data_IF_456815327564
#
_entry.id   IF_456815327564
#
_cell.length_a   1.000
_cell.length_b   1.000
_cell.length_c   1.000
_cell.angle_alpha   90.00
_cell.angle_beta   90.00
_cell.angle_gamma   90.00
#
_symmetry.space_group_name_H-M   'P 1'
#
loop_
_entity.id
_entity.type
_entity.pdbx_description
1 polymer ?
#
# COMPACT_ATOMS: atom_id res chain seq x y z
N UNK A 1 12.08 -32.42 -1.67
CA UNK A 1 11.74 -32.42 -0.08
C UNK A 1 12.48 -30.94 0.49
N UNK A 2 11.62 -29.84 0.48
CA UNK A 2 12.17 -29.11 1.22
C UNK A 2 11.79 -29.42 3.09
N UNK A 3 12.43 -29.46 3.54
CA UNK A 3 12.91 -29.68 5.54
C UNK A 3 11.55 -28.36 5.43
N UNK A 4 10.74 -28.80 5.80
CA UNK A 4 9.82 -27.13 6.66
C UNK A 4 10.43 -27.02 7.49
N UNK A 5 10.74 -25.82 7.23
CA UNK A 5 11.22 -24.79 8.99
C UNK A 5 10.10 -24.31 9.52
N UNK A 6 10.27 -24.02 10.81
CA UNK A 6 9.45 -23.52 11.67
C UNK A 6 9.38 -22.44 10.97
N UNK A 7 7.91 -21.98 11.36
CA UNK A 7 7.56 -20.52 11.01
C UNK A 7 8.18 -19.42 11.97
N UNK A 8 8.54 -18.47 11.26
CA UNK A 8 9.33 -17.54 12.10
C UNK A 8 8.29 -17.23 13.45
N UNK A 9 9.23 -16.82 14.80
CA UNK A 9 8.49 -16.68 15.71
C UNK A 9 8.15 -15.08 15.85
N UNK A 10 7.42 -14.42 17.16
CA UNK A 10 7.31 -13.24 17.41
C UNK A 10 8.55 -12.21 17.93
N UNK A 11 9.94 -13.68 18.14
CA UNK A 11 11.11 -12.86 18.94
C UNK A 11 12.26 -12.57 17.37
N UNK A 12 11.89 -13.82 16.46
CA UNK A 12 12.78 -13.13 15.23
C UNK A 12 12.27 -11.86 13.92
N UNK A 13 11.29 -12.24 14.40
CA UNK A 13 10.06 -10.96 13.74
C UNK A 13 10.80 -9.84 14.55
N UNK A 14 10.87 -9.44 15.95
CA UNK A 14 11.66 -8.24 16.46
C UNK A 14 12.98 -8.09 16.59
N UNK A 15 13.51 -9.46 16.10
CA UNK A 15 15.00 -9.26 16.23
C UNK A 15 15.04 -8.30 14.66
N UNK A 16 14.45 -8.70 13.65
CA UNK A 16 14.97 -8.05 11.98
C UNK A 16 14.09 -6.84 11.88
N UNK A 17 12.68 -6.60 12.73
CA UNK A 17 11.94 -5.34 12.16
C UNK A 17 12.86 -4.11 13.27
N UNK A 18 13.23 -4.88 14.30
CA UNK A 18 13.68 -3.22 15.52
C UNK A 18 15.04 -2.20 14.60
N UNK A 19 15.90 -3.31 13.81
CA UNK A 19 17.05 -2.34 13.27
C UNK A 19 16.56 -1.81 12.22
N UNK A 20 15.65 -2.30 11.21
CA UNK A 20 14.83 -1.67 10.08
C UNK A 20 14.24 -0.09 10.81
N UNK A 21 13.49 -0.50 11.23
CA UNK A 21 12.83 0.66 12.04
C UNK A 21 13.56 1.83 12.42
N UNK A 22 14.68 1.90 13.36
CA UNK A 22 15.19 2.11 13.67
C UNK A 22 16.42 3.14 12.52
N UNK A 23 16.65 2.64 11.17
CA UNK A 23 17.40 3.02 10.37
C UNK A 23 16.46 3.99 9.73
N UNK A 24 15.06 3.36 8.95
CA UNK A 24 14.36 4.42 8.61
C UNK A 24 13.76 5.49 9.31
N UNK A 25 13.17 5.30 10.10
CA UNK A 25 12.43 6.67 11.01
C UNK A 25 13.27 6.48 12.32
N UNK A 26 14.14 7.02 13.21
CA UNK A 26 14.28 7.17 14.48
C UNK A 26 13.53 7.91 15.44
N UNK A 27 13.08 9.05 14.92
CA UNK A 27 11.75 9.99 15.07
C UNK A 27 10.87 9.62 14.23
N UNK A 28 9.56 8.99 14.92
CA UNK A 28 8.40 9.25 13.99
C UNK A 28 7.62 10.56 14.03
N UNK A 29 7.77 10.96 12.80
CA UNK A 29 6.72 12.09 13.20
C UNK A 29 5.17 11.91 13.93
N UNK A 30 4.62 13.14 14.57
CA UNK A 30 3.73 12.51 15.46
C UNK A 30 2.54 12.76 14.41
N UNK A 31 1.56 11.96 14.96
CA UNK A 31 -0.08 11.68 14.19
C UNK A 31 -1.04 12.00 15.21
N UNK A 32 -2.12 12.67 14.81
CA UNK A 32 -2.93 13.05 15.60
C UNK A 32 -4.19 12.50 14.36
N UNK A 33 -5.41 12.07 15.34
CA UNK A 33 -7.24 12.06 14.47
C UNK A 33 -7.41 13.53 14.17
N UNK A 34 -8.02 13.41 13.20
CA UNK A 34 -8.83 14.47 12.37
C UNK A 34 -9.99 13.94 12.27
N UNK A 35 -11.20 14.28 12.90
CA UNK A 35 -12.69 13.80 12.94
C UNK A 35 -13.23 14.95 11.99
N UNK A 36 -12.80 15.60 11.59
CA UNK A 36 -13.46 16.52 10.32
C UNK A 36 -13.00 16.05 8.98
N UNK A 37 -11.46 15.84 9.34
CA UNK A 37 -11.23 15.47 7.40
C UNK A 37 -11.81 13.95 7.77
N UNK A 38 -11.88 12.87 8.65
CA UNK A 38 -12.04 11.82 8.78
C UNK A 38 -14.02 12.07 7.67
N UNK A 39 -14.50 12.50 8.07
CA UNK A 39 -16.11 13.06 8.40
C UNK A 39 -16.53 13.77 6.67
N UNK A 40 -15.46 14.51 6.28
CA UNK A 40 -15.51 14.96 4.59
C UNK A 40 -14.82 13.84 3.89
N UNK A 41 -14.38 12.85 3.78
CA UNK A 41 -13.94 11.76 3.43
C UNK A 41 -14.75 10.39 3.78
N UNK A 42 -15.62 10.43 4.61
CA UNK A 42 -16.61 9.75 5.10
C UNK A 42 -18.56 10.01 3.95
N UNK A 43 -18.62 11.32 3.96
CA UNK A 43 -19.42 12.15 3.09
C UNK A 43 -18.94 11.93 1.58
N UNK A 44 -17.82 12.19 1.05
CA UNK A 44 -17.89 11.73 -0.17
C UNK A 44 -17.77 10.56 -0.73
N UNK A 45 -16.66 9.49 0.33
CA UNK A 45 -16.67 8.20 -0.22
C UNK A 45 -18.52 7.34 0.01
N UNK A 46 -19.47 8.03 0.79
CA UNK A 46 -20.49 7.70 0.41
C UNK A 46 -21.19 7.98 -0.50
N UNK A 47 -21.24 9.55 -1.28
CA UNK A 47 -22.28 9.65 -2.03
C UNK A 47 -21.71 9.27 -3.05
N UNK A 48 -19.90 8.97 -3.60
CA UNK A 48 -19.93 8.61 -4.69
C UNK A 48 -19.96 6.49 -4.98
N UNK A 49 -19.55 5.80 -4.07
CA UNK A 49 -19.45 4.58 -4.05
C UNK A 49 -21.17 3.82 -3.61
N UNK A 50 -22.40 4.90 -3.17
CA UNK A 50 -23.44 3.94 -3.24
C UNK A 50 -23.72 2.96 -2.31
N UNK A 51 -22.47 2.45 -1.38
CA UNK A 51 -22.38 1.22 -0.37
C UNK A 51 -23.42 2.21 0.51
N UNK A 52 -23.58 0.87 1.17
CA UNK A 52 -24.79 0.70 2.45
C UNK A 52 -23.72 1.66 3.89
N UNK A 53 -24.38 2.72 4.47
CA UNK A 53 -23.68 3.37 5.16
C UNK A 53 -23.50 2.43 6.24
N UNK A 54 -23.90 1.29 6.47
CA UNK A 54 -22.85 0.99 7.54
C UNK A 54 -21.91 0.20 8.11
N UNK A 55 -21.38 -0.06 6.08
CA UNK A 55 -20.18 -0.86 5.57
C UNK A 55 -18.86 0.21 5.29
N UNK A 56 -19.65 1.34 5.16
CA UNK A 56 -18.59 2.73 4.88
C UNK A 56 -17.22 2.78 6.00
N UNK A 57 -17.53 3.13 7.30
CA UNK A 57 -16.78 3.33 8.38
C UNK A 57 -15.50 2.38 8.49
N UNK A 58 -15.58 1.35 8.05
CA UNK A 58 -14.38 0.31 7.81
C UNK A 58 -13.60 0.68 6.89
N UNK A 59 -13.89 1.00 5.54
CA UNK A 59 -12.81 1.23 4.57
C UNK A 59 -12.26 2.95 4.83
N UNK A 60 -13.56 3.85 5.28
CA UNK A 60 -12.70 5.27 5.80
C UNK A 60 -11.67 5.41 6.82
N UNK A 61 -12.15 4.68 7.48
CA UNK A 61 -11.10 4.48 8.90
C UNK A 61 -9.50 4.21 8.23
N UNK A 62 -9.37 3.65 6.99
CA UNK A 62 -8.11 3.48 6.74
C UNK A 62 -8.05 4.08 6.00
N UNK A 63 -9.04 4.51 4.88
CA UNK A 63 -8.75 5.50 3.62
C UNK A 63 -8.27 7.37 3.94
N UNK A 64 -9.03 7.74 5.35
CA UNK A 64 -8.65 8.97 5.63
C UNK A 64 -6.78 8.99 6.69
N UNK A 65 -6.56 7.63 6.87
CA UNK A 65 -5.51 8.38 7.86
C UNK A 65 -3.92 8.15 6.78
N UNK A 66 -4.21 7.19 5.36
CA UNK A 66 -3.14 7.27 4.93
C UNK A 66 -2.43 7.89 4.34
N UNK A 67 -3.74 8.91 3.66
CA UNK A 67 -3.01 10.14 3.00
C UNK A 67 -2.51 11.65 4.12
N UNK A 68 -3.21 11.59 5.30
CA UNK A 68 -2.88 12.19 6.34
C UNK A 68 -1.01 11.88 6.33
N UNK A 69 -0.91 10.42 6.46
CA UNK A 69 0.44 10.26 6.86
C UNK A 69 1.08 10.59 5.84
N UNK A 70 1.22 10.09 4.65
CA UNK A 70 2.03 10.15 3.46
C UNK A 70 1.74 11.40 2.73
N UNK A 71 0.80 11.85 2.50
CA UNK A 71 1.08 13.56 1.61
C UNK A 71 0.40 14.56 2.90
N UNK A 72 1.67 14.81 3.94
CA UNK A 72 1.16 15.78 5.21
C UNK A 72 1.20 17.54 4.44
N UNK A 73 2.46 17.77 3.48
CA UNK A 73 2.67 18.94 2.43
C UNK A 73 1.21 18.84 1.31
N UNK A 74 0.64 18.18 1.09
CA UNK A 74 -0.27 18.20 -0.15
C UNK A 74 -1.73 18.85 0.26
N UNK A 75 -2.01 19.97 -0.26
CA UNK A 75 -3.27 20.31 -0.19
C UNK A 75 -4.44 19.65 0.30
N UNK A 76 -4.95 19.72 1.32
CA UNK A 76 -6.50 19.75 2.04
C UNK A 76 -7.29 18.70 1.52
N UNK A 77 -8.00 19.36 0.14
CA UNK A 77 -8.49 18.65 -0.54
C UNK A 77 -8.24 17.34 -1.36
N UNK A 78 -7.04 17.68 -1.96
CA UNK A 78 -6.58 16.67 -2.63
C UNK A 78 -6.00 15.90 -1.80
N UNK A 79 -5.71 15.75 -0.63
CA UNK A 79 -5.56 14.87 0.49
C UNK A 79 -6.98 13.83 0.79
N UNK A 80 -8.23 14.58 0.23
CA UNK A 80 -9.71 14.03 0.68
C UNK A 80 -9.61 13.29 -0.64
N UNK A 81 -9.80 13.66 -1.81
CA UNK A 81 -9.93 12.76 -2.97
C UNK A 81 -8.60 12.00 -2.58
N UNK A 82 -7.49 11.70 -2.47
CA UNK A 82 -6.80 10.89 -2.41
C UNK A 82 -7.29 9.66 -1.01
N UNK A 83 -7.80 9.95 0.01
CA UNK A 83 -9.02 9.89 0.66
C UNK A 83 -9.78 8.60 0.59
N UNK A 84 -11.09 9.43 -0.51
CA UNK A 84 -11.87 8.61 -1.13
C UNK A 84 -11.42 7.72 -2.11
N UNK A 85 -10.19 7.56 -2.68
CA UNK A 85 -9.64 7.04 -3.91
C UNK A 85 -9.14 5.59 -2.56
N UNK A 86 -8.57 6.19 -1.60
CA UNK A 86 -7.96 4.88 -0.58
C UNK A 86 -8.72 3.89 -0.20
N UNK A 87 -10.13 4.93 0.40
CA UNK A 87 -11.22 3.87 0.49
C UNK A 87 -11.64 3.08 -0.23
N UNK A 88 -11.74 3.45 -1.37
CA UNK A 88 -11.97 2.66 -3.02
C UNK A 88 -10.92 1.55 -2.87
N UNK A 89 -9.89 1.44 -2.47
CA UNK A 89 -9.01 0.72 -3.06
C UNK A 89 -9.18 -0.35 -1.87
N UNK A 90 -9.55 0.15 -0.18
CA UNK A 90 -9.60 -1.09 0.72
C UNK A 90 -11.71 -1.70 0.47
N UNK A 91 -12.27 -1.06 0.00
CA UNK A 91 -13.72 -1.46 -0.58
C UNK A 91 -13.30 -2.83 -1.29
N UNK A 92 -12.60 -2.31 -2.50
CA UNK A 92 -12.39 -3.20 -3.36
C UNK A 92 -12.13 -4.43 -3.06
N UNK A 93 -11.02 -4.81 -2.23
CA UNK A 93 -10.05 -5.16 -1.54
C UNK A 93 -10.74 -6.34 -0.66
N UNK A 94 -11.93 -5.70 -0.09
CA UNK A 94 -12.86 -7.37 0.98
C UNK A 94 -14.41 -7.27 0.02
N UNK A 95 -14.33 -6.61 -0.67
CA UNK A 95 -16.03 -6.77 -1.35
C UNK A 95 -15.15 -7.61 -2.80
N UNK A 96 -14.09 -7.57 -2.79
CA UNK A 96 -14.23 -8.38 -4.20
C UNK A 96 -14.46 -10.16 -3.63
N UNK A 97 -14.45 -10.29 -2.64
CA UNK A 97 -14.84 -11.55 -1.47
C UNK A 97 -16.30 -12.17 -2.04
N UNK A 98 -17.52 -11.18 -2.45
CA UNK A 98 -18.36 -11.08 -2.84
C UNK A 98 -18.55 -11.50 -4.28
N UNK A 99 -19.54 -12.61 -4.74
CA UNK A 99 -19.60 -12.99 -6.18
C UNK A 99 -20.23 -11.98 -6.79
N UNK A 100 -20.99 -11.56 -6.31
CA UNK A 100 -22.17 -10.53 -6.89
C UNK A 100 -21.84 -9.52 -7.16
N UNK A 101 -20.94 -8.57 -6.19
CA UNK A 101 -20.19 -7.53 -5.77
C UNK A 101 -19.00 -7.81 -7.34
N UNK A 102 -18.36 -8.66 -7.54
CA UNK A 102 -17.57 -8.91 -8.21
C UNK A 102 -17.77 -9.32 -9.81
N UNK A 103 -18.99 -9.78 -9.71
CA UNK A 103 -19.33 -9.99 -11.41
C UNK A 103 -19.69 -8.24 -11.64
N UNK A 104 -20.78 -7.78 -11.16
CA UNK A 104 -20.94 -6.33 -11.32
C UNK A 104 -19.49 -5.47 -11.91
N UNK A 105 -17.99 -5.26 -10.61
CA UNK A 105 -17.25 -4.78 -10.85
C UNK A 105 -16.15 -5.17 -12.38
N UNK A 106 -16.67 -6.46 -13.05
CA UNK A 106 -16.42 -6.72 -14.67
C UNK A 106 -16.23 -6.06 -15.49
N UNK A 107 -17.52 -4.96 -15.24
CA UNK A 107 -17.94 -4.57 -16.32
C UNK A 107 -16.96 -2.75 -16.15
N UNK A 108 -15.98 -2.32 -15.58
CA UNK A 108 -15.61 -1.22 -15.10
C UNK A 108 -14.93 -0.66 -16.36
N UNK A 109 -14.66 -1.63 -17.68
CA UNK A 109 -13.80 -1.40 -18.65
C UNK A 109 -15.37 -0.79 -19.98
N UNK A 110 -16.22 -1.88 -19.83
CA UNK A 110 -17.23 -1.18 -20.48
C UNK A 110 -17.79 0.05 -20.21
N UNK A 111 -17.94 0.20 -18.37
CA UNK A 111 -18.53 1.28 -18.27
C UNK A 111 -17.65 2.69 -18.76
N UNK A 112 -15.87 2.77 -18.32
CA UNK A 112 -15.29 3.61 -18.77
C UNK A 112 -15.59 3.67 -20.61
N UNK A 113 -15.90 2.77 -21.39
CA UNK A 113 -15.58 2.49 -22.71
C UNK A 113 -17.16 3.59 -23.17
N UNK A 114 -18.17 4.03 -22.34
CA UNK A 114 -19.26 4.66 -22.34
C UNK A 114 -20.13 3.68 -22.75
N UNK A 115 -19.84 1.92 -23.08
CA UNK A 115 -20.76 1.04 -23.93
C UNK A 115 -21.76 0.10 -22.53
N UNK A 116 -21.71 0.72 -21.23
CA UNK A 116 -22.24 -0.19 -20.45
C UNK A 116 -23.55 0.57 -20.06
N UNK A 117 -24.71 0.04 -19.83
CA UNK A 117 -25.86 -0.04 -19.48
C UNK A 117 -26.32 0.12 -17.41
N UNK A 118 -24.94 -0.54 -17.31
CA UNK A 118 -24.79 -0.54 -15.63
C UNK A 118 -24.96 0.84 -15.10
N UNK A 119 -25.86 0.70 -14.04
CA UNK A 119 -26.09 1.59 -12.83
C UNK A 119 -25.22 1.67 -11.75
N UNK A 120 -23.97 0.81 -11.58
CA UNK A 120 -22.98 0.63 -10.45
C UNK A 120 -22.62 2.06 -10.25
N UNK A 121 -23.40 3.19 -9.51
CA UNK A 121 -23.15 4.43 -8.79
C UNK A 121 -21.30 4.17 -8.41
N UNK A 122 -21.24 2.96 -7.76
CA UNK A 122 -20.08 2.59 -7.24
C UNK A 122 -18.66 2.96 -8.51
N UNK A 123 -18.85 2.42 -9.36
CA UNK A 123 -17.99 2.66 -11.01
C UNK A 123 -17.62 3.72 -11.65
N UNK A 124 -18.72 4.58 -11.23
CA UNK A 124 -19.06 5.86 -11.41
C UNK A 124 -18.27 6.84 -10.82
N UNK A 125 -18.83 6.69 -9.91
CA UNK A 125 -18.01 7.30 -8.62
C UNK A 125 -16.76 6.92 -8.24
N UNK A 126 -16.19 6.09 -8.81
CA UNK A 126 -14.48 5.58 -9.08
C UNK A 126 -13.66 6.28 -9.85
N UNK A 127 -14.67 6.42 -11.31
CA UNK A 127 -14.07 7.75 -12.45
C UNK A 127 -14.34 8.76 -12.11
N UNK A 128 -15.32 9.36 -11.22
CA UNK A 128 -15.09 10.61 -11.04
C UNK A 128 -14.47 10.97 -10.27
N UNK A 129 -14.32 10.33 -8.80
CA UNK A 129 -13.12 10.92 -8.02
C UNK A 129 -12.09 10.26 -8.73
N UNK A 130 -10.93 9.49 -9.68
CA UNK A 130 -10.10 9.74 -10.42
C UNK A 130 -10.08 10.53 -11.28
N UNK A 131 -10.93 11.41 -12.06
CA UNK A 131 -11.32 12.53 -12.47
C UNK A 131 -10.60 13.48 -12.11
N UNK A 132 -11.30 13.77 -10.68
CA UNK A 132 -11.25 14.73 -9.81
C UNK A 132 -9.16 14.66 -9.06
N UNK A 133 -8.95 13.71 -9.03
CA UNK A 133 -7.61 13.24 -8.72
C UNK A 133 -6.55 13.97 -9.51
N UNK A 134 -6.48 13.84 -11.11
CA UNK A 134 -5.86 13.41 -11.86
C UNK A 134 -5.86 14.99 -12.61
N UNK A 135 -6.63 15.24 -12.47
CA UNK A 135 -6.93 17.15 -12.84
C UNK A 135 -5.71 18.06 -12.31
N UNK A 136 -5.32 17.65 -11.29
CA UNK A 136 -4.18 17.99 -10.37
C UNK A 136 -2.36 17.64 -10.75
N UNK A 137 -2.59 16.65 -11.78
CA UNK A 137 -1.10 15.63 -12.12
C UNK A 137 -0.94 16.56 -13.50
N UNK A 138 0.34 16.69 -13.95
CA UNK A 138 0.43 16.47 -15.35
C UNK A 138 -0.48 15.16 -16.14
N UNK A 139 -0.46 14.96 -17.79
CA UNK A 139 -1.04 14.36 -18.38
C UNK A 139 -0.26 12.98 -18.25
N UNK A 140 1.00 12.54 -18.26
CA UNK A 140 1.23 11.36 -17.81
C UNK A 140 1.18 10.45 -16.89
N UNK A 141 1.38 11.62 -15.73
CA UNK A 141 1.38 11.22 -13.76
C UNK A 141 0.15 11.23 -14.05
N UNK A 142 -0.95 11.70 -14.26
CA UNK A 142 -2.39 11.12 -14.42
C UNK A 142 -3.01 10.06 -15.02
N UNK A 143 -1.81 9.81 -16.30
CA UNK A 143 -2.67 8.51 -16.80
C UNK A 143 -1.83 7.11 -16.10
N UNK A 144 -0.86 7.45 -15.61
CA UNK A 144 -0.82 6.31 -14.42
C UNK A 144 -0.86 6.41 -13.56
N UNK A 145 -1.55 7.35 -12.80
CA UNK A 145 -2.14 7.03 -11.39
C UNK A 145 -3.97 5.93 -11.80
N UNK A 146 -4.48 6.54 -12.58
CA UNK A 146 -5.18 6.07 -13.39
C UNK A 146 -5.31 4.68 -13.98
N UNK A 147 -3.99 4.14 -14.90
CA UNK A 147 -3.80 3.03 -14.75
C UNK A 147 -3.47 2.00 -13.59
N UNK A 148 -2.78 2.82 -12.73
CA UNK A 148 -2.79 1.71 -11.46
C UNK A 148 -3.77 1.16 -10.94
N UNK A 149 -4.70 2.31 -10.26
CA UNK A 149 -6.08 1.84 -10.03
C UNK A 149 -6.76 0.69 -10.77
N UNK A 150 -6.95 0.87 -12.22
CA UNK A 150 -7.35 -0.06 -12.90
C UNK A 150 -6.57 -1.34 -12.66
N UNK A 151 -5.41 -1.56 -13.16
CA UNK A 151 -4.61 -2.67 -12.51
C UNK A 151 -4.94 -3.55 -11.22
N UNK A 152 -5.28 -2.45 -10.19
CA UNK A 152 -5.64 -3.01 -8.99
C UNK A 152 -7.40 -3.69 -9.08
N UNK A 153 -8.31 -2.94 -9.76
CA UNK A 153 -9.51 -3.53 -10.02
C UNK A 153 -9.66 -4.57 -10.52
N UNK A 154 -9.16 -4.94 -11.39
CA UNK A 154 -8.67 -6.26 -12.34
C UNK A 154 -7.86 -7.20 -11.32
N UNK A 155 -6.71 -7.18 -10.69
CA UNK A 155 -6.27 -7.91 -10.03
C UNK A 155 -7.36 -8.42 -9.03
N UNK A 156 -7.42 -7.63 -8.35
CA UNK A 156 -8.37 -7.84 -7.19
C UNK A 156 -9.69 -9.00 -7.19
N UNK A 157 -10.31 -9.07 -8.75
CA UNK A 157 -11.16 -9.74 -9.21
C UNK A 157 -10.27 -11.14 -9.70
N UNK A 158 -9.39 -11.19 -10.19
CA UNK A 158 -8.78 -12.45 -10.65
C UNK A 158 -8.19 -12.77 -8.99
N UNK A 159 -7.88 -12.32 -8.47
CA UNK A 159 -7.43 -13.02 -6.44
C UNK A 159 -8.65 -13.56 -6.09
N UNK A 160 -9.69 -13.02 -5.99
CA UNK A 160 -10.50 -13.67 -5.29
C UNK A 160 -11.63 -14.70 -5.96
N UNK A 161 -10.90 -14.79 -7.13
CA UNK A 161 -11.56 -16.25 -8.33
C UNK A 161 -10.63 -17.23 -8.87
N UNK A 162 -9.06 -16.79 -8.56
CA UNK A 162 -8.34 -17.51 -8.97
C UNK A 162 -7.29 -17.52 -8.17
N UNK A 163 -6.84 -16.86 -7.14
CA UNK A 163 -5.69 -16.84 -6.42
C UNK A 163 -5.28 -18.92 -6.09
N UNK A 164 -5.93 -19.82 -5.87
CA UNK A 164 -5.93 -21.09 -5.28
C UNK A 164 -5.69 -21.82 -7.09
N UNK A 165 -5.82 -21.10 -7.99
CA UNK A 165 -5.71 -21.72 -9.36
C UNK A 165 -3.96 -21.34 -10.02
N UNK A 166 -3.18 -20.53 -9.27
CA UNK A 166 -1.94 -20.29 -9.84
C UNK A 166 -0.61 -21.20 -8.92
N UNK A 167 -0.44 -21.90 -10.15
CA UNK A 167 0.82 -22.57 -10.34
C UNK A 167 1.85 -21.93 -9.62
N UNK A 168 2.56 -21.57 -8.57
CA UNK A 168 3.98 -21.18 -8.17
C UNK A 168 4.76 -21.90 -8.13
N UNK A 169 6.28 -22.00 -8.73
CA UNK A 169 6.91 -23.00 -9.08
C UNK A 169 8.27 -21.89 -9.42
N UNK A 170 9.40 -23.09 -8.73
CA UNK A 170 11.09 -22.05 -9.15
C UNK A 170 11.06 -21.80 -10.92
N UNK A 171 10.31 -22.01 -11.81
CA UNK A 171 10.12 -21.40 -12.93
C UNK A 171 9.61 -20.40 -13.21
N UNK A 172 8.95 -19.80 -12.44
CA UNK A 172 7.59 -18.67 -12.42
C UNK A 172 8.42 -17.63 -11.37
N UNK A 173 9.86 -17.00 -11.40
CA UNK A 173 10.14 -16.78 -10.38
C UNK A 173 9.91 -14.83 -10.23
N UNK A 174 9.63 -14.53 -11.22
CA UNK A 174 9.03 -13.55 -11.70
C UNK A 174 7.81 -12.79 -11.26
N UNK A 175 7.01 -14.42 -10.78
CA UNK A 175 5.27 -13.85 -10.82
C UNK A 175 4.78 -13.25 -9.39
N UNK A 176 5.66 -13.71 -8.04
CA UNK A 176 5.48 -12.92 -7.07
C UNK A 176 5.58 -11.37 -7.11
N UNK A 177 6.97 -10.55 -7.68
CA UNK A 177 6.94 -9.41 -8.17
C UNK A 177 5.80 -8.59 -9.16
N UNK A 178 5.19 -9.31 -10.24
CA UNK A 178 4.53 -8.76 -11.17
C UNK A 178 3.36 -8.94 -10.52
N UNK A 179 3.13 -9.94 -9.78
CA UNK A 179 1.08 -10.11 -8.78
C UNK A 179 1.13 -8.85 -8.36
N UNK A 180 2.54 -8.92 -7.39
CA UNK A 180 2.29 -7.33 -6.60
C UNK A 180 2.35 -6.25 -7.17
N UNK A 181 2.98 -5.95 -8.02
CA UNK A 181 3.01 -4.73 -8.54
C UNK A 181 1.62 -4.10 -9.20
N UNK A 182 0.79 -5.39 -9.29
CA UNK A 182 -0.29 -5.17 -9.86
C UNK A 182 -1.13 -4.99 -8.93
N UNK A 183 -1.63 -5.69 -7.56
CA UNK A 183 -2.27 -5.35 -6.51
C UNK A 183 -2.18 -4.26 -5.46
N UNK A 184 -0.42 -4.08 -5.39
CA UNK A 184 0.28 -3.01 -3.95
C UNK A 184 -0.62 -1.52 -5.28
N UNK A 185 -0.96 -1.47 -6.13
CA UNK A 185 -1.37 0.29 -6.51
C UNK A 185 -0.42 1.55 -5.89
N UNK A 186 1.03 0.94 -5.77
CA UNK A 186 2.42 1.16 -5.52
C UNK A 186 2.41 2.83 -6.64
N UNK A 187 2.56 2.26 -8.25
CA UNK A 187 2.79 3.48 -9.15
C UNK A 187 1.67 4.67 -8.76
N UNK A 188 0.17 4.11 -8.46
CA UNK A 188 -0.34 5.64 -8.18
C UNK A 188 0.21 6.27 -7.27
N UNK A 189 0.49 5.82 -6.17
CA UNK A 189 0.74 6.46 -4.57
C UNK A 189 2.42 7.18 -4.85
N UNK A 190 2.81 6.67 -5.89
CA UNK A 190 4.33 7.09 -5.96
C UNK A 190 4.28 8.35 -6.56
N UNK A 191 3.19 8.07 -7.71
CA UNK A 191 2.92 9.93 -8.55
C UNK A 191 2.10 10.72 -7.73
N UNK A 192 1.21 10.98 -6.66
CA UNK A 192 0.39 10.93 -5.81
C UNK A 192 1.41 11.99 -4.86
N UNK A 193 2.69 11.73 -4.48
CA UNK A 193 3.49 12.57 -4.47
C UNK A 193 3.82 14.22 -5.04
N UNK A 194 3.72 14.06 -6.06
CA UNK A 194 4.07 15.23 -7.23
C UNK A 194 3.11 15.88 -8.06
N UNK A 195 1.79 16.22 -7.14
CA UNK A 195 1.01 17.45 -7.74
C UNK A 195 1.87 18.40 -8.87
N UNK A 196 1.02 18.60 -10.02
CA UNK A 196 1.77 19.50 -11.09
C UNK A 196 1.86 20.68 -10.38
N UNK A 197 1.04 21.64 -9.54
CA UNK A 197 1.13 22.95 -9.35
C UNK A 197 2.58 22.93 -8.30
N UNK A 198 3.15 22.20 -8.09
CA UNK A 198 4.75 21.56 -7.61
C UNK A 198 5.73 21.05 -8.00
N UNK A 199 5.48 20.36 -9.13
CA UNK A 199 6.52 19.66 -9.64
C UNK A 199 6.33 19.64 -11.10
N UNK A 200 7.32 18.89 -11.58
CA UNK A 200 7.32 18.93 -13.13
C UNK A 200 8.10 16.95 -13.37
N UNK A 201 7.40 16.55 -14.18
CA UNK A 201 7.87 15.33 -14.31
C UNK A 201 9.72 14.81 -14.43
N UNK A 202 10.13 15.44 -14.93
CA UNK A 202 11.30 15.57 -15.22
C UNK A 202 12.39 15.30 -13.47
N UNK A 203 11.58 15.95 -12.53
CA UNK A 203 12.14 16.77 -10.97
C UNK A 203 12.10 15.15 -10.11
N UNK A 204 11.28 14.39 -10.76
CA UNK A 204 11.40 12.85 -9.90
C UNK A 204 10.68 11.60 -10.71
N UNK A 205 10.62 11.45 -11.61
CA UNK A 205 10.29 10.38 -12.68
C UNK A 205 11.25 9.57 -12.40
N UNK A 206 12.36 9.57 -12.26
CA UNK A 206 13.76 8.61 -11.86
C UNK A 206 13.46 7.78 -10.50
N UNK A 207 12.66 8.52 -9.98
CA UNK A 207 12.42 7.94 -8.63
C UNK A 207 11.30 7.16 -8.15
N UNK A 208 10.12 7.31 -9.18
CA UNK A 208 8.89 6.74 -9.33
C UNK A 208 8.93 5.13 -9.05
N UNK A 209 10.25 4.52 -9.44
CA UNK A 209 10.40 2.78 -9.04
C UNK A 209 10.50 2.46 -8.23
N UNK A 210 11.46 3.34 -7.35
CA UNK A 210 11.77 3.07 -5.82
C UNK A 210 10.59 3.24 -5.26
N UNK A 211 10.11 4.63 -5.58
CA UNK A 211 8.80 4.73 -4.67
C UNK A 211 7.36 4.14 -4.45
N UNK A 212 7.27 3.32 -6.12
CA UNK A 212 5.96 2.20 -5.80
C UNK A 212 6.42 1.19 -5.33
N UNK A 213 7.75 0.89 -5.44
CA UNK A 213 8.53 -0.59 -4.77
C UNK A 213 7.96 -0.52 -2.94
N UNK A 214 8.52 0.84 -2.51
CA UNK A 214 8.20 1.06 -1.39
C UNK A 214 6.67 0.86 -0.76
N UNK A 215 5.64 0.91 -1.55
CA UNK A 215 4.35 0.64 -0.99
C UNK A 215 4.18 -0.64 -0.71
N UNK A 216 4.50 -1.39 -1.88
CA UNK A 216 4.82 -2.80 -1.74
C UNK A 216 5.64 -3.51 -0.60
N UNK A 217 6.78 -2.78 -0.63
CA UNK A 217 7.86 -3.73 0.24
C UNK A 217 8.02 -3.27 1.50
N UNK A 218 7.26 -2.47 2.10
CA UNK A 218 7.35 -2.00 3.34
C UNK A 218 6.10 -2.25 3.51
N UNK A 219 5.50 -2.36 3.10
CA UNK A 219 3.59 -3.23 3.27
C UNK A 219 3.98 -4.67 3.57
N UNK A 220 5.03 -5.72 2.64
CA UNK A 220 5.13 -6.84 2.92
C UNK A 220 6.03 -6.81 4.25
N UNK A 221 7.02 -5.92 4.29
CA UNK A 221 7.58 -6.41 6.07
C UNK A 221 6.56 -5.85 7.10
N UNK A 222 6.18 -4.90 7.28
CA UNK A 222 5.28 -4.51 8.01
C UNK A 222 4.15 -5.54 8.49
N UNK A 223 3.59 -6.35 7.60
CA UNK A 223 2.25 -7.18 7.35
C UNK A 223 2.75 -8.65 7.65
N UNK A 224 3.67 -8.63 7.32
CA UNK A 224 4.25 -10.43 7.70
C UNK A 224 4.18 -11.02 9.16
N UNK A 225 4.27 -10.06 10.26
CA UNK A 225 3.62 -10.44 11.49
C UNK A 225 2.24 -10.96 11.44
N UNK A 226 0.89 -9.96 10.96
CA UNK A 226 -0.50 -10.60 10.80
C UNK A 226 -0.78 -11.73 9.81
N UNK A 227 0.77 -11.52 8.94
CA UNK A 227 0.14 -13.01 8.02
C UNK A 227 0.67 -14.47 8.09
N UNK A 228 2.30 -14.07 8.43
CA UNK A 228 2.98 -14.93 8.92
C UNK A 228 3.44 -15.47 9.91
N UNK A 229 3.42 -15.08 10.96
CA UNK A 229 3.65 -15.38 12.44
C UNK A 229 2.19 -15.57 13.17
N UNK A 230 1.24 -14.41 13.20
CA UNK A 230 -0.56 -14.91 13.63
C UNK A 230 -0.82 -15.75 12.73
N UNK A 231 -0.65 -15.51 11.50
CA UNK A 231 -1.31 -16.10 10.45
C UNK A 231 -0.94 -17.36 9.08
N UNK A 232 -1.36 -17.80 8.57
CA UNK A 232 -1.08 -18.62 7.56
C UNK A 232 -1.85 -18.46 5.90
N UNK A 233 -1.73 -16.96 5.54
CA UNK A 233 -2.11 -16.20 4.21
C UNK A 233 -1.42 -17.03 3.41
N UNK A 234 -1.83 -17.75 2.32
CA UNK A 234 -1.17 -17.88 1.45
C UNK A 234 -0.81 -17.23 0.32
N UNK A 235 -1.37 -16.62 -0.10
CA UNK A 235 -1.19 -15.49 -1.35
C UNK A 235 -0.31 -14.58 -1.37
N UNK A 236 0.82 -14.74 -0.19
CA UNK A 236 1.32 -13.38 0.48
C UNK A 236 3.12 -13.16 -0.43
N UNK A 237 3.16 -12.31 -1.17
CA UNK A 237 4.41 -12.19 -1.53
C UNK A 237 5.98 -13.12 -1.02
N UNK A 238 5.82 -12.92 0.36
CA UNK A 238 6.99 -13.69 1.14
C UNK A 238 6.84 -15.46 0.86
N UNK A 239 5.39 -15.57 0.75
CA UNK A 239 5.54 -17.17 0.71
C UNK A 239 5.41 -17.61 -1.39
N UNK A 240 5.02 -17.01 -1.38
CA UNK A 240 4.64 -17.44 -3.34
C UNK A 240 6.38 -17.24 -3.64
N UNK A 241 7.20 -16.26 -3.42
CA UNK A 241 8.93 -15.93 -3.09
C UNK A 241 9.59 -17.34 -2.40
N UNK A 242 8.57 -17.51 -1.56
CA UNK A 242 9.45 -18.65 -0.55
C UNK A 242 9.64 -19.85 -1.84
N UNK A 243 8.27 -20.25 -2.19
CA UNK A 243 7.92 -21.32 -3.12
C UNK A 243 8.93 -21.05 -4.17
N UNK A 244 8.67 -20.05 -5.28
CA UNK A 244 9.73 -19.66 -6.32
C UNK A 244 11.37 -19.97 -6.36
N UNK A 245 11.73 -19.34 -5.05
CA UNK A 245 13.12 -19.67 -5.05
C UNK A 245 13.80 -20.83 -4.19
N UNK A 246 12.58 -21.44 -3.76
CA UNK A 246 13.49 -22.58 -2.72
C UNK A 246 14.02 -22.42 -1.68
N UNK A 247 13.35 -21.30 -0.72
CA UNK A 247 13.88 -20.95 0.39
C UNK A 247 13.00 -20.67 1.05
N UNK A 248 13.41 -20.50 2.57
CA UNK A 248 12.47 -20.38 3.70
C UNK A 248 11.86 -19.07 3.53
N UNK A 249 10.74 -18.78 4.31
CA UNK A 249 9.58 -17.92 4.54
C UNK A 249 11.13 -17.15 4.99
N UNK A 250 11.60 -17.47 6.22
CA UNK A 250 12.48 -16.57 6.37
C UNK A 250 13.61 -15.54 6.16
N UNK A 251 14.32 -16.59 4.95
CA UNK A 251 15.06 -16.07 4.42
C UNK A 251 14.96 -14.76 3.43
N UNK A 252 13.18 -15.41 2.77
CA UNK A 252 12.36 -14.26 1.94
C UNK A 252 12.17 -13.29 2.64
N UNK A 253 11.87 -12.98 4.22
CA UNK A 253 11.66 -12.14 4.64
C UNK A 253 12.56 -10.97 4.93
N UNK A 254 13.77 -12.04 5.09
CA UNK A 254 14.97 -10.93 5.52
C UNK A 254 15.47 -10.36 3.77
N UNK A 255 15.18 -10.99 2.88
CA UNK A 255 15.49 -10.31 1.74
C UNK A 255 14.64 -9.23 0.91
N UNK A 256 13.22 -9.30 1.85
CA UNK A 256 12.24 -7.90 1.40
C UNK A 256 12.57 -7.10 2.13
N UNK A 257 13.11 -7.63 3.25
CA UNK A 257 13.61 -5.78 4.10
C UNK A 257 14.78 -5.70 3.76
N UNK A 258 15.70 -6.20 3.27
CA UNK A 258 16.84 -5.51 2.51
C UNK A 258 16.66 -5.50 1.57
N UNK A 259 15.50 -5.82 0.54
CA UNK A 259 15.03 -4.75 -0.52
C UNK A 259 14.78 -3.61 -0.15
N UNK A 260 13.44 -3.56 1.31
CA UNK A 260 13.06 -2.04 1.11
C UNK A 260 14.15 -0.84 1.76
N UNK A 261 15.11 -1.35 2.50
CA UNK A 261 15.87 -0.53 2.67
C UNK A 261 17.18 -0.27 1.69
N UNK A 262 17.24 -0.86 0.73
CA UNK A 262 18.22 -0.56 -0.46
C UNK A 262 17.11 -0.09 -1.16
N UNK A 263 15.66 0.52 -1.34
CA UNK A 263 14.97 1.31 -1.99
C UNK A 263 15.14 2.83 -1.28
N UNK A 264 15.22 2.53 0.16
CA UNK A 264 15.06 4.02 0.64
C UNK A 264 16.04 4.51 0.88
N UNK A 265 17.04 3.73 0.88
CA UNK A 265 18.51 4.29 0.84
C UNK A 265 19.05 5.14 -0.38
N UNK A 266 18.69 4.49 -1.68
CA UNK A 266 18.63 4.81 -2.66
C UNK A 266 17.67 5.80 -3.20
N UNK A 267 16.41 5.74 -2.83
CA UNK A 267 15.68 7.50 -3.10
C UNK A 267 16.65 8.31 -2.42
N UNK A 268 16.42 8.56 -0.53
CA UNK A 268 17.47 9.60 -0.50
C UNK A 268 18.76 10.00 -0.47
N UNK A 269 19.54 8.80 -1.18
CA UNK A 269 20.76 9.07 -2.12
C UNK A 269 20.43 10.24 -3.70
N UNK A 270 19.54 9.76 -4.17
CA UNK A 270 19.09 10.05 -5.56
C UNK A 270 18.58 11.88 -5.12
N UNK A 271 18.39 12.09 -3.52
CA UNK A 271 17.15 13.37 -3.69
C UNK A 271 18.73 14.04 -2.95
N UNK A 272 20.39 13.89 -2.61
CA UNK A 272 21.10 14.51 -2.74
C UNK A 272 21.48 15.89 -2.73
N UNK A 273 20.94 16.80 -2.17
CA UNK A 273 21.58 18.31 -2.58
C UNK A 273 20.20 18.61 -3.36
N UNK A 274 18.94 18.10 -3.28
CA UNK A 274 17.36 18.52 -3.41
C UNK A 274 16.74 18.77 -2.35
N UNK A 275 16.56 19.72 -0.75
CA UNK A 275 16.05 19.28 0.11
C UNK A 275 14.59 19.51 0.29
N UNK A 276 13.82 19.68 -0.88
CA UNK A 276 12.44 20.18 -1.15
C UNK A 276 12.24 18.24 -1.64
N UNK A 277 13.06 17.94 -2.62
CA UNK A 277 12.66 16.13 -2.91
C UNK A 277 12.87 15.60 -1.90
N UNK A 278 13.96 15.46 -1.05
CA UNK A 278 14.05 14.98 0.15
C UNK A 278 13.20 14.75 1.31
N UNK A 279 12.44 15.77 1.69
CA UNK A 279 11.46 16.12 2.17
C UNK A 279 10.03 15.60 1.87
N UNK A 280 10.19 15.42 0.51
CA UNK A 280 8.95 15.04 -0.10
C UNK A 280 8.80 13.39 0.00
N UNK A 281 9.79 13.07 -0.10
CA UNK A 281 10.45 11.51 -0.23
C UNK A 281 10.17 10.99 1.24
N UNK A 282 10.73 11.87 2.27
CA UNK A 282 10.96 10.90 3.42
C UNK A 282 9.44 11.54 4.25
N UNK A 283 8.56 12.56 3.77
CA UNK A 283 7.09 12.13 4.12
C UNK A 283 6.36 10.99 3.82
N UNK A 284 6.79 10.85 2.46
CA UNK A 284 6.00 9.64 2.05
C UNK A 284 6.27 8.31 2.76
N UNK A 285 7.71 8.44 3.17
CA UNK A 285 8.32 7.03 3.85
C UNK A 285 7.62 6.93 5.09
N UNK A 286 7.96 7.93 5.92
CA UNK A 286 7.78 8.20 7.44
C UNK A 286 6.50 7.66 7.71
N UNK A 287 5.70 8.56 6.82
CA UNK A 287 3.99 8.59 6.58
C UNK A 287 3.57 7.24 6.42
N UNK A 288 4.09 6.46 5.69
CA UNK A 288 3.96 5.21 5.40
C UNK A 288 4.12 3.97 6.55
N UNK A 289 5.35 4.25 7.32
CA UNK A 289 5.47 3.83 8.65
C UNK A 289 4.80 4.04 9.66
N UNK A 290 4.02 5.61 9.95
CA UNK A 290 3.57 6.01 10.94
C UNK A 290 1.74 5.36 10.78
N UNK A 291 1.75 5.01 9.51
CA UNK A 291 0.67 4.42 8.86
C UNK A 291 0.30 2.90 9.57
N UNK A 292 1.15 1.83 9.23
CA UNK A 292 1.59 0.85 9.50
C UNK A 292 1.54 0.49 11.09
N UNK A 293 1.87 1.28 11.87
CA UNK A 293 2.56 1.45 13.68
C UNK A 293 1.10 1.42 13.91
N UNK A 294 0.25 2.63 13.40
CA UNK A 294 -1.09 3.20 13.76
C UNK A 294 -1.80 2.18 13.98
N UNK A 295 -2.53 1.65 12.72
CA UNK A 295 -3.19 0.81 11.97
C UNK A 295 -3.15 -0.64 12.83
N UNK A 296 -4.54 -1.01 13.64
CA UNK A 296 -4.75 -1.98 14.46
C UNK A 296 -5.09 -3.03 13.19
N UNK A 297 -4.85 -3.32 11.92
CA UNK A 297 -4.58 -4.31 10.93
C UNK A 297 -3.66 -5.27 10.96
N UNK A 298 -2.25 -4.71 11.46
CA UNK A 298 -1.46 -5.11 11.52
C UNK A 298 -1.08 -5.34 12.84
N UNK A 299 -1.89 -5.49 13.65
CA UNK A 299 -1.55 -6.10 15.37
C UNK A 299 0.04 -6.01 16.00
N UNK A 300 0.32 -4.76 15.50
CA UNK A 300 1.99 -4.59 15.83
C UNK A 300 1.57 -3.88 17.57
N UNK A 301 0.63 -3.75 17.70
CA UNK A 301 0.39 -3.42 19.38
C UNK A 301 0.56 -4.62 20.12
N UNK A 302 0.68 -5.58 19.65
CA UNK A 302 0.73 -7.05 20.25
C UNK A 302 2.19 -7.32 20.60
N UNK A 303 2.75 -6.31 19.96
CA UNK A 303 4.62 -6.48 20.33
C UNK A 303 5.04 -5.23 21.73
N UNK A 304 4.34 -4.73 22.06
CA UNK A 304 4.64 -3.73 22.87
C UNK A 304 4.44 -2.55 22.05
N UNK A 305 4.71 -1.45 22.79
CA UNK A 305 5.23 0.33 22.34
C UNK A 305 6.13 0.19 21.77
N UNK A 306 5.79 0.76 20.46
CA UNK A 306 7.02 0.93 19.05
C UNK A 306 8.40 1.94 19.68
N UNK A 307 8.02 2.98 20.46
CA UNK A 307 8.75 3.43 21.44
C UNK A 307 9.66 2.84 22.46
N UNK A 308 9.57 1.43 23.14
CA UNK A 308 10.16 0.34 23.47
C UNK A 308 11.21 0.06 22.48
N UNK A 309 10.68 -0.51 21.37
CA UNK A 309 11.98 -1.35 19.97
C UNK A 309 12.66 -0.12 19.62
N UNK A 310 12.05 1.07 19.57
CA UNK A 310 13.63 2.31 19.20
C UNK A 310 14.71 2.13 20.25
N UNK A 311 13.81 2.35 21.31
CA UNK A 311 15.01 2.79 22.50
C UNK A 311 15.67 1.25 23.22
N UNK A 312 15.28 -0.05 22.76
CA UNK A 312 16.22 -0.82 22.82
C UNK A 312 17.69 -0.66 21.94
N UNK A 313 18.60 0.04 22.28
CA UNK A 313 19.82 -0.09 22.18
C UNK A 313 20.46 -1.27 23.14
N UNK A 314 20.06 -2.36 22.93
CA UNK A 314 21.32 -3.72 23.19
C UNK A 314 20.04 -5.08 22.85
N UNK A 315 20.42 -5.91 22.14
CA UNK A 315 19.92 -7.03 21.92
C UNK A 315 21.24 -7.34 21.60
N UNK A 316 22.76 -7.20 22.02
CA UNK A 316 23.68 -7.15 22.05
C UNK A 316 24.93 -6.78 23.39
N UNK A 317 25.38 -7.38 23.98
CA UNK A 317 25.93 -7.37 25.44
C UNK A 317 25.59 -8.45 26.61
N UNK A 318 25.89 -9.92 25.90
CA UNK A 318 26.92 -10.74 26.38
C UNK A 318 26.22 -12.39 25.80
#
# INVERSE_FOLDING_TARGET
MTKAQPSVSPDEFLKIITPFLNEICPNLPPFAPDEAFKNEVFKKFAAASGLPEDTIPHFVDTGEVLPRCIYPSLPRDLKISIGVLTAYVFSIDDQCSDPEFREQLKSYRSVFLGKSSTNLQYIKGLYDTLHDIVSHYEWYAGDMIFKSTMDSVGINIVEAERMGDFVVSPSTKLFPDFLRQKSGIGEAYAFLCFPESDWKLEDYFTLIPDLAGIIEQMNDVLSFYKESVLGNEPGTWIRQTSVCRGISEYEAFQGRVDQCLGSIRRLRAACEGNPRLLKTVNEFINGYLVFHLDAGRYKLDQLGSYDGWLNEKAFGGN
#
